data_IF_307850105092
#
_entry.id   IF_307850105092
#
_cell.length_a   1.000
_cell.length_b   1.000
_cell.length_c   1.000
_cell.angle_alpha   90.00
_cell.angle_beta   90.00
_cell.angle_gamma   90.00
#
_symmetry.space_group_name_H-M   'P 1'
#
loop_
_entity.id
_entity.type
_entity.pdbx_description
1 polymer ?
#
# COMPACT_ATOMS: atom_id res chain seq x y z
N UNK A 1 -0.82 14.79 5.36
CA UNK A 1 -1.52 13.41 5.41
C UNK A 1 -3.01 13.79 4.77
N UNK A 2 -3.26 13.47 3.81
CA UNK A 2 -4.85 13.69 3.76
C UNK A 2 -5.38 11.99 3.64
N UNK A 3 -6.13 12.07 4.72
CA UNK A 3 -6.72 10.90 5.29
C UNK A 3 -7.81 10.84 4.32
N UNK A 4 -8.02 9.55 3.32
CA UNK A 4 -9.31 9.43 2.40
C UNK A 4 -10.50 9.24 3.59
N UNK A 5 -11.46 10.11 3.35
CA UNK A 5 -12.56 9.85 3.81
C UNK A 5 -13.30 8.74 2.74
N UNK A 6 -13.62 7.40 3.25
CA UNK A 6 -14.45 7.07 3.51
C UNK A 6 -16.07 6.53 3.79
N UNK A 7 -17.04 6.42 2.98
CA UNK A 7 -18.42 6.36 3.94
C UNK A 7 -18.60 5.19 3.54
N UNK A 8 -19.59 4.24 3.63
CA UNK A 8 -20.62 2.83 3.96
C UNK A 8 -21.40 3.34 2.74
N UNK A 9 -21.64 4.01 1.99
CA UNK A 9 -22.31 4.23 0.98
C UNK A 9 -21.46 4.30 -0.25
N UNK A 10 -19.87 4.54 -0.21
CA UNK A 10 -18.57 4.60 -0.95
C UNK A 10 -18.36 3.22 -1.05
N UNK A 11 -18.35 2.35 0.02
CA UNK A 11 -18.41 1.03 0.37
C UNK A 11 -18.98 0.30 -0.63
N UNK A 12 -20.54 0.59 -1.03
CA UNK A 12 -21.39 -0.12 -1.19
C UNK A 12 -21.30 -0.12 -2.79
N UNK A 13 -20.63 0.95 -3.07
CA UNK A 13 -20.83 1.52 -4.49
C UNK A 13 -19.93 1.21 -5.23
N UNK A 14 -18.21 1.03 -4.40
CA UNK A 14 -17.16 0.53 -5.04
C UNK A 14 -16.64 -1.13 -4.82
N UNK A 15 -17.43 -1.82 -3.91
CA UNK A 15 -16.60 -3.24 -3.45
C UNK A 15 -18.67 -4.05 -2.94
N UNK A 16 -19.31 -3.11 -3.63
CA UNK A 16 -20.94 -4.00 -3.39
C UNK A 16 -21.08 -5.39 -3.98
N UNK A 17 -20.65 -5.00 -5.36
CA UNK A 17 -20.82 -6.20 -6.25
C UNK A 17 -20.08 -7.19 -6.12
N UNK A 18 -18.17 -6.96 -5.47
CA UNK A 18 -17.66 -8.03 -5.12
C UNK A 18 -17.81 -8.75 -4.10
N UNK A 19 -17.78 -7.97 -2.72
CA UNK A 19 -18.75 -8.42 -1.36
C UNK A 19 -19.88 -9.22 -1.83
N UNK A 20 -20.80 -9.16 -2.63
CA UNK A 20 -22.62 -8.98 -2.80
C UNK A 20 -22.89 -8.86 -1.04
N UNK A 21 -22.97 -7.70 -1.19
CA UNK A 21 -23.41 -6.69 -0.33
C UNK A 21 -24.76 -6.06 -0.52
N UNK A 22 -25.54 -6.64 0.23
CA UNK A 22 -27.37 -6.31 0.55
C UNK A 22 -27.98 -5.35 1.83
N UNK A 23 -28.43 -4.23 1.48
CA UNK A 23 -28.56 -3.44 2.35
C UNK A 23 -29.53 -3.91 2.92
N UNK A 24 -30.16 -4.29 4.23
CA UNK A 24 -30.89 -4.35 4.98
C UNK A 24 -31.89 -3.48 5.76
N UNK A 25 -31.10 -2.30 6.08
CA UNK A 25 -31.75 -1.05 7.07
C UNK A 25 -30.78 0.19 6.53
N UNK A 26 -31.04 1.14 7.35
CA UNK A 26 -30.03 2.08 7.50
C UNK A 26 -29.57 3.02 6.20
N UNK A 27 -30.94 2.73 5.10
CA UNK A 27 -30.35 4.15 3.95
C UNK A 27 -29.98 5.08 4.21
N UNK A 28 -30.97 6.37 5.13
CA UNK A 28 -30.65 7.14 5.79
C UNK A 28 -29.09 7.68 6.26
N UNK A 29 -28.20 6.40 6.52
CA UNK A 29 -27.50 6.58 7.28
C UNK A 29 -25.87 6.20 6.83
N UNK A 30 -26.26 5.82 5.20
CA UNK A 30 -24.80 5.69 4.73
C UNK A 30 -23.61 6.71 4.66
N UNK A 31 -24.23 7.77 5.01
CA UNK A 31 -22.93 8.99 5.23
C UNK A 31 -22.11 8.43 6.09
N UNK A 32 -22.04 7.56 6.89
CA UNK A 32 -21.47 7.27 8.35
C UNK A 32 -19.82 7.16 7.97
N UNK A 33 -18.98 7.40 8.66
CA UNK A 33 -17.70 7.32 8.05
C UNK A 33 -16.88 5.76 8.31
N UNK A 34 -16.17 5.39 7.80
CA UNK A 34 -15.49 4.33 8.07
C UNK A 34 -14.06 4.84 8.18
N UNK A 35 -13.43 5.31 9.56
CA UNK A 35 -11.74 5.62 9.84
C UNK A 35 -10.63 4.49 9.78
N UNK A 36 -11.52 2.98 9.88
CA UNK A 36 -10.25 1.95 10.27
C UNK A 36 -10.36 0.73 9.40
N UNK A 37 -9.74 0.49 9.03
CA UNK A 37 -9.06 -0.75 7.81
C UNK A 37 -9.41 -1.72 8.47
N UNK A 38 -9.33 -2.28 9.68
CA UNK A 38 -9.42 -3.39 10.59
C UNK A 38 -11.19 -3.90 10.94
N UNK A 39 -11.32 -4.69 10.92
CA UNK A 39 -12.83 -5.50 11.33
C UNK A 39 -13.04 -5.89 12.42
N UNK A 40 -13.76 -5.72 13.10
CA UNK A 40 -14.23 -6.28 14.61
C UNK A 40 -15.26 -7.33 14.30
N UNK A 41 -15.27 -8.62 15.42
CA UNK A 41 -16.10 -9.65 15.77
C UNK A 41 -16.56 -9.20 17.29
N UNK A 42 -17.62 -8.98 17.46
CA UNK A 42 -18.11 -8.31 18.39
C UNK A 42 -18.71 -9.27 19.68
N UNK A 43 -17.79 -10.67 19.14
CA UNK A 43 -18.77 -11.88 20.59
C UNK A 43 -18.45 -11.47 21.65
N UNK A 44 -17.45 -11.05 22.41
CA UNK A 44 -17.44 -10.24 23.65
C UNK A 44 -18.74 -9.16 24.44
N UNK A 45 -18.89 -8.51 23.45
CA UNK A 45 -19.57 -7.02 23.03
C UNK A 45 -21.06 -7.59 23.61
N UNK A 46 -21.57 -8.93 22.55
CA UNK A 46 -22.92 -9.15 22.77
C UNK A 46 -23.25 -9.81 24.47
N UNK A 47 -22.50 -10.13 24.79
CA UNK A 47 -22.26 -10.74 26.09
C UNK A 47 -22.53 -9.02 27.12
N UNK A 48 -22.67 -8.09 26.80
CA UNK A 48 -22.77 -6.56 27.59
C UNK A 48 -21.12 -6.34 27.92
N UNK A 49 -20.06 -7.20 27.54
CA UNK A 49 -18.81 -7.04 28.11
C UNK A 49 -18.09 -5.81 26.61
N UNK A 50 -18.27 -3.93 27.05
CA UNK A 50 -17.92 -3.13 26.51
C UNK A 50 -16.44 -2.73 26.35
N UNK A 51 -15.62 -3.29 27.98
CA UNK A 51 -14.23 -3.12 27.47
C UNK A 51 -13.61 -2.90 26.21
N UNK A 52 -12.52 -1.89 25.92
CA UNK A 52 -12.19 -2.05 24.67
C UNK A 52 -12.85 -2.33 23.85
N UNK A 53 -13.94 -2.41 23.20
CA UNK A 53 -15.08 -2.56 22.25
C UNK A 53 -14.21 -1.73 20.94
N UNK A 54 -14.08 -1.97 19.95
CA UNK A 54 -13.70 -1.04 18.97
C UNK A 54 -14.82 -0.81 18.34
N UNK A 55 -15.69 0.26 18.72
CA UNK A 55 -16.66 0.71 17.62
C UNK A 55 -16.63 1.53 16.69
N UNK A 56 -15.15 2.07 15.69
CA UNK A 56 -14.94 2.51 15.04
C UNK A 56 -14.47 1.76 14.05
N UNK A 57 -14.11 0.49 14.09
CA UNK A 57 -14.35 -0.75 13.33
C UNK A 57 -15.54 -1.13 12.55
N UNK A 58 -15.67 -1.71 11.18
CA UNK A 58 -16.79 -2.31 10.78
C UNK A 58 -16.99 -3.49 11.57
N UNK A 59 -18.30 -3.92 12.08
CA UNK A 59 -18.54 -4.93 13.10
C UNK A 59 -19.50 -6.47 11.88
N UNK A 60 -18.46 -7.51 12.19
CA UNK A 60 -18.72 -8.52 11.60
C UNK A 60 -19.37 -9.73 12.10
N UNK A 61 -20.36 -10.10 11.90
CA UNK A 61 -21.23 -11.26 12.70
C UNK A 61 -21.27 -12.23 12.23
N UNK A 62 -20.88 -13.27 12.35
CA UNK A 62 -19.73 -14.76 11.44
C UNK A 62 -21.39 -15.62 12.31
N UNK A 63 -20.65 -17.12 12.26
CA UNK A 63 -21.94 -18.40 12.78
C UNK A 63 -21.80 -17.59 14.33
N UNK A 64 -20.87 -17.50 14.55
CA UNK A 64 -20.73 -17.51 16.28
C UNK A 64 -21.08 -16.74 16.93
N UNK A 65 -21.63 -15.47 16.16
CA UNK A 65 -21.80 -14.16 16.79
C UNK A 65 -23.31 -14.73 16.73
N UNK A 66 -24.17 -14.91 15.70
CA UNK A 66 -25.16 -15.26 14.97
C UNK A 66 -25.64 -16.33 16.12
N UNK A 67 -24.80 -17.54 16.52
CA UNK A 67 -25.91 -19.21 17.53
C UNK A 67 -25.50 -17.83 18.90
N UNK A 68 -24.42 -16.94 19.32
CA UNK A 68 -25.20 -16.58 20.44
C UNK A 68 -26.35 -15.86 20.20
N UNK A 69 -26.45 -14.99 19.34
CA UNK A 69 -28.05 -14.02 19.38
C UNK A 69 -29.18 -15.25 18.67
N UNK A 70 -28.95 -16.55 18.66
CA UNK A 70 -29.92 -17.36 18.72
C UNK A 70 -30.59 -17.82 20.03
N UNK A 71 -29.56 -17.79 20.89
CA UNK A 71 -29.44 -18.80 22.42
C UNK A 71 -29.75 -18.09 23.47
N UNK A 72 -29.25 -16.64 23.47
CA UNK A 72 -29.16 -15.84 24.39
C UNK A 72 -30.42 -15.12 24.67
N UNK A 73 -30.43 -14.68 25.95
CA UNK A 73 -32.31 -14.11 25.74
C UNK A 73 -32.37 -12.75 25.62
N UNK A 74 -33.55 -13.10 24.85
CA UNK A 74 -34.20 -11.59 24.04
C UNK A 74 -33.77 -10.42 24.65
N UNK A 75 -33.81 -10.03 26.35
CA UNK A 75 -34.22 -8.77 26.60
C UNK A 75 -32.92 -8.28 26.98
N UNK A 76 -31.79 -8.98 27.67
CA UNK A 76 -29.99 -9.24 28.03
C UNK A 76 -29.53 -9.15 26.24
N UNK A 77 -29.62 -9.86 25.25
CA UNK A 77 -29.33 -9.39 23.84
C UNK A 77 -29.66 -8.30 23.57
N UNK A 78 -31.05 -7.49 23.47
CA UNK A 78 -31.63 -6.02 23.14
C UNK A 78 -30.57 -5.01 23.71
N UNK A 79 -30.73 -5.13 25.07
CA UNK A 79 -29.89 -4.36 25.94
C UNK A 79 -28.04 -3.97 25.41
N UNK A 80 -27.75 -5.69 25.02
CA UNK A 80 -26.13 -5.17 24.91
C UNK A 80 -25.94 -4.64 23.55
N UNK A 81 -26.46 -5.00 22.38
CA UNK A 81 -26.88 -4.56 21.53
C UNK A 81 -26.94 -3.43 21.63
N UNK A 82 -28.17 -2.67 22.24
CA UNK A 82 -28.56 -0.95 22.09
C UNK A 82 -27.21 -0.53 22.82
N UNK A 83 -26.77 -1.02 23.72
CA UNK A 83 -25.53 -0.70 23.90
C UNK A 83 -24.47 -0.29 22.93
N UNK A 84 -23.82 -1.62 22.29
CA UNK A 84 -22.63 -1.51 21.19
C UNK A 84 -23.14 -0.65 20.08
N UNK A 85 -24.40 -0.28 19.76
CA UNK A 85 -24.62 0.06 18.88
C UNK A 85 -25.06 1.83 19.02
N UNK A 86 -25.11 2.25 19.98
CA UNK A 86 -25.34 3.56 20.86
C UNK A 86 -24.29 4.60 20.18
N UNK A 87 -22.73 3.85 20.10
CA UNK A 87 -21.67 4.19 20.16
C UNK A 87 -21.57 4.97 18.26
N UNK A 88 -21.48 6.70 18.36
CA UNK A 88 -21.74 7.14 17.34
C UNK A 88 -20.58 6.84 16.15
N UNK A 89 -19.49 5.88 16.53
CA UNK A 89 -18.38 5.43 15.66
C UNK A 89 -19.05 4.35 14.58
N UNK A 90 -19.53 3.56 15.48
CA UNK A 90 -20.07 2.63 14.69
C UNK A 90 -20.36 3.09 13.51
N UNK A 91 -19.33 2.68 12.27
CA UNK A 91 -19.84 2.71 10.54
C UNK A 91 -20.96 1.75 10.21
N UNK A 92 -21.08 0.27 10.11
CA UNK A 92 -21.95 -0.39 9.92
C UNK A 92 -21.81 -1.98 10.40
N UNK A 93 -22.90 -2.65 10.45
CA UNK A 93 -22.82 -4.00 10.45
C UNK A 93 -22.93 -4.62 9.66
N UNK A 94 -22.19 -5.62 9.49
CA UNK A 94 -22.28 -7.04 8.01
C UNK A 94 -22.76 -8.42 9.02
N UNK A 95 -23.82 -9.29 8.30
CA UNK A 95 -23.90 -10.16 8.73
C UNK A 95 -23.68 -11.17 7.32
N UNK A 96 -22.80 -12.70 7.50
CA UNK A 96 -22.18 -13.43 7.02
C UNK A 96 -23.14 -14.57 6.67
N UNK A 97 -22.61 -15.26 5.77
CA UNK A 97 -23.75 -16.78 5.16
C UNK A 97 -24.97 -16.60 4.68
N UNK A 98 -25.09 -15.34 4.05
CA UNK A 98 -26.87 -15.36 3.74
C UNK A 98 -27.87 -15.51 4.73
N UNK A 99 -27.22 -15.18 6.02
CA UNK A 99 -27.99 -15.73 7.58
C UNK A 99 -29.49 -14.42 7.92
N UNK A 100 -30.17 -15.45 8.21
CA UNK A 100 -31.65 -14.34 8.70
C UNK A 100 -31.05 -13.69 10.10
N UNK A 101 -31.20 -12.64 9.59
CA UNK A 101 -30.60 -11.67 10.58
C UNK A 101 -31.87 -11.24 12.06
N UNK A 102 -31.28 -11.46 13.48
CA UNK A 102 -31.86 -11.63 14.32
C UNK A 102 -33.11 -10.10 14.47
N UNK A 103 -34.38 -10.49 14.71
CA UNK A 103 -35.21 -9.32 14.98
C UNK A 103 -34.45 -8.37 16.36
N UNK A 104 -33.99 -8.71 16.95
CA UNK A 104 -33.23 -7.94 18.19
C UNK A 104 -31.86 -6.35 17.39
N UNK A 105 -31.32 -7.55 16.43
CA UNK A 105 -30.12 -7.22 15.68
C UNK A 105 -30.76 -5.39 14.83
N UNK A 106 -31.59 -6.26 14.00
CA UNK A 106 -32.56 -5.38 12.81
C UNK A 106 -33.11 -3.85 13.79
N UNK A 107 -33.78 -4.68 14.81
CA UNK A 107 -33.91 -3.13 15.73
C UNK A 107 -33.19 -2.05 16.33
N UNK A 108 -32.42 -2.75 16.56
CA UNK A 108 -31.14 -1.90 17.39
C UNK A 108 -30.46 -1.33 16.51
N UNK A 109 -30.16 -1.72 14.95
CA UNK A 109 -29.57 -0.73 13.76
C UNK A 109 -30.16 0.03 13.67
N UNK A 110 -31.71 -0.20 13.50
CA UNK A 110 -32.92 0.96 12.42
C UNK A 110 -32.98 2.24 14.23
N UNK A 111 -33.08 1.57 15.48
CA UNK A 111 -33.20 2.96 16.32
C UNK A 111 -31.87 3.47 16.32
N UNK A 112 -30.66 2.75 16.39
CA UNK A 112 -29.54 3.66 16.58
C UNK A 112 -28.77 4.45 14.88
N UNK A 113 -29.91 3.97 13.62
CA UNK A 113 -29.29 4.86 12.54
C UNK A 113 -27.98 3.90 12.38
N UNK A 114 -27.41 2.56 12.21
CA UNK A 114 -26.53 2.01 11.63
C UNK A 114 -26.81 1.37 10.79
N UNK A 115 -26.19 1.41 9.87
CA UNK A 115 -26.53 0.35 8.53
C UNK A 115 -26.25 -0.62 8.72
N UNK A 116 -26.90 -1.62 8.17
CA UNK A 116 -27.21 -3.08 8.63
C UNK A 116 -26.98 -4.09 7.08
N UNK A 117 -25.77 -4.21 6.73
CA UNK A 117 -25.74 -5.15 5.56
C UNK A 117 -25.55 -6.94 5.66
N UNK A 118 -25.95 -7.30 4.66
CA UNK A 118 -25.65 -8.66 4.58
C UNK A 118 -24.93 -9.22 3.36
N UNK A 119 -24.10 -10.30 3.59
CA UNK A 119 -23.08 -10.71 2.46
C UNK A 119 -23.39 -12.09 2.52
N UNK A 120 -23.36 -12.90 0.82
CA UNK A 120 -23.29 -14.34 1.01
C UNK A 120 -22.04 -15.14 1.00
N UNK A 121 -21.09 -14.41 1.43
CA UNK A 121 -19.97 -14.92 1.73
C UNK A 121 -19.97 -15.58 2.91
N UNK A 122 -18.55 -16.17 3.31
CA UNK A 122 -18.71 -16.74 4.35
C UNK A 122 -17.54 -15.53 5.32
N UNK A 123 -17.64 -16.16 7.01
CA UNK A 123 -16.69 -14.65 7.46
C UNK A 123 -15.29 -14.44 7.02
N UNK A 124 -14.43 -15.79 6.66
CA UNK A 124 -13.39 -15.82 6.22
C UNK A 124 -12.95 -15.10 5.09
N UNK A 125 -13.68 -15.48 3.84
CA UNK A 125 -14.08 -14.77 2.46
C UNK A 125 -14.15 -13.18 2.87
N UNK A 126 -15.07 -13.16 3.67
CA UNK A 126 -15.94 -11.55 3.47
C UNK A 126 -14.90 -10.01 4.18
N UNK A 127 -14.23 -11.11 5.88
CA UNK A 127 -12.72 -10.54 6.10
C UNK A 127 -12.03 -10.30 5.39
N UNK A 128 -11.19 -11.26 4.50
CA UNK A 128 -10.23 -11.11 3.91
C UNK A 128 -10.48 -9.88 2.62
N UNK A 129 -11.38 -10.54 1.86
CA UNK A 129 -11.54 -9.02 0.63
C UNK A 129 -11.99 -7.99 1.55
N UNK A 130 -13.15 -7.54 2.32
CA UNK A 130 -13.23 -6.20 2.75
C UNK A 130 -11.91 -5.65 3.60
N UNK A 131 -11.48 -6.37 4.48
CA UNK A 131 -9.72 -5.78 4.88
C UNK A 131 -9.19 -5.62 3.71
N UNK A 132 -8.56 -6.53 2.33
CA UNK A 132 -8.23 -5.60 1.81
C UNK A 132 -8.30 -4.57 1.21
N UNK A 133 -9.59 -4.18 0.66
CA UNK A 133 -10.64 -2.88 -0.12
C UNK A 133 -10.43 -1.86 1.07
N UNK A 134 -10.57 -2.37 2.30
CA UNK A 134 -10.65 -0.87 3.19
C UNK A 134 -9.44 -0.57 3.65
N UNK A 135 -8.08 -1.69 3.36
CA UNK A 135 -6.93 -1.24 3.50
C UNK A 135 -6.13 -0.21 2.22
N UNK A 136 -6.53 -0.69 1.28
CA UNK A 136 -6.33 -0.27 -0.01
C UNK A 136 -6.71 1.64 -0.53
N UNK A 137 -8.39 1.64 0.24
CA UNK A 137 -8.26 3.20 0.49
C UNK A 137 -8.02 3.86 1.58
N UNK A 138 -7.87 3.13 3.07
CA UNK A 138 -7.31 3.68 4.00
C UNK A 138 -5.73 4.35 4.45
N UNK A 139 -5.17 3.27 3.32
CA UNK A 139 -3.48 3.38 3.83
C UNK A 139 -2.78 4.69 3.72
N UNK A 140 -1.97 5.10 4.87
CA UNK A 140 -1.48 6.85 4.36
C UNK A 140 -0.74 6.54 3.10
N UNK A 141 -0.97 7.89 2.59
CA UNK A 141 -0.31 8.12 1.38
C UNK A 141 0.26 9.37 1.44
N UNK A 142 1.72 9.49 0.22
CA UNK A 142 2.62 10.73 0.16
C UNK A 142 2.41 11.19 -0.91
N UNK A 143 3.11 12.02 -1.47
CA UNK A 143 3.44 12.51 -2.85
C UNK A 143 4.91 12.83 -2.59
N UNK A 144 5.97 12.00 -3.45
CA UNK A 144 7.14 12.29 -3.64
C UNK A 144 7.21 12.76 -5.19
N UNK A 145 8.69 13.83 -5.27
CA UNK A 145 8.55 13.82 -6.87
C UNK A 145 9.84 13.63 -6.87
N UNK A 146 9.97 12.82 -8.36
CA UNK A 146 11.25 11.80 -8.98
C UNK A 146 10.00 11.41 -10.28
N UNK A 147 10.98 10.31 -10.93
CA UNK A 147 10.71 9.18 -11.39
C UNK A 147 10.30 7.48 -11.28
N UNK A 148 9.38 6.44 -10.99
CA UNK A 148 9.14 5.35 -10.00
C UNK A 148 8.91 4.55 -11.85
N UNK A 149 10.50 3.77 -11.64
CA UNK A 149 10.25 2.92 -12.83
C UNK A 149 10.28 1.44 -12.40
N UNK A 150 9.96 0.54 -13.14
CA UNK A 150 10.19 -1.09 -12.70
C UNK A 150 11.15 -1.26 -13.83
N UNK A 151 12.49 -1.85 -13.03
CA UNK A 151 13.67 -2.69 -13.51
C UNK A 151 13.57 -3.68 -13.10
N UNK A 152 13.53 -4.51 -14.31
CA UNK A 152 13.64 -6.56 -13.85
C UNK A 152 12.83 -6.59 -12.92
N UNK A 153 11.64 -6.30 -13.13
CA UNK A 153 10.33 -6.32 -11.69
C UNK A 153 10.68 -5.50 -10.25
N UNK A 154 11.79 -4.98 -10.28
CA UNK A 154 12.02 -4.08 -9.05
C UNK A 154 11.96 -2.98 -9.31
N UNK A 155 11.28 -2.07 -8.01
CA UNK A 155 10.36 -0.85 -8.18
C UNK A 155 11.80 0.23 -7.66
N UNK A 156 12.15 1.12 -8.58
CA UNK A 156 13.30 1.84 -8.33
C UNK A 156 12.51 3.33 -8.28
N UNK A 157 12.91 4.03 -7.44
CA UNK A 157 12.91 5.55 -7.00
C UNK A 157 13.47 6.28 -7.62
N UNK A 158 13.11 6.73 -8.51
CA UNK A 158 14.86 7.94 -9.25
C UNK A 158 14.15 9.44 -8.70
N UNK A 159 15.25 10.01 -7.54
CA UNK A 159 15.05 11.26 -7.35
C UNK A 159 16.68 12.07 -7.72
N UNK A 160 16.19 13.72 -7.50
CA UNK A 160 17.51 14.86 -7.72
C UNK A 160 16.60 15.97 -8.06
N UNK A 161 17.58 16.40 -8.17
CA UNK A 161 17.61 18.28 -8.25
C UNK A 161 16.67 18.23 -10.43
N UNK A 162 16.15 19.46 -10.01
CA UNK A 162 15.29 20.01 -11.50
C UNK A 162 16.45 19.61 -12.69
N UNK A 163 15.58 19.37 -13.81
CA UNK A 163 16.96 18.92 -14.82
C UNK A 163 18.05 18.13 -15.09
N UNK A 164 18.40 17.75 -13.90
CA UNK A 164 19.57 16.69 -13.91
C UNK A 164 19.25 15.39 -14.82
N UNK A 165 18.80 14.96 -15.29
CA UNK A 165 18.48 14.26 -16.31
C UNK A 165 17.12 12.88 -15.69
N UNK A 166 16.20 12.75 -14.92
CA UNK A 166 15.86 12.03 -14.17
C UNK A 166 14.92 11.35 -15.53
N UNK A 167 14.06 12.19 -16.22
CA UNK A 167 13.24 11.72 -16.93
C UNK A 167 13.72 11.51 -18.61
N UNK A 168 14.86 11.87 -18.75
CA UNK A 168 15.59 11.49 -19.91
C UNK A 168 16.48 10.12 -19.53
N UNK A 169 16.65 9.89 -18.40
CA UNK A 169 16.86 8.54 -17.94
C UNK A 169 16.34 7.26 -17.79
N UNK A 170 15.31 7.95 -17.57
CA UNK A 170 13.64 6.60 -17.45
C UNK A 170 13.16 6.57 -18.75
N UNK A 171 13.32 7.24 -19.76
CA UNK A 171 13.55 7.28 -20.94
C UNK A 171 14.22 6.42 -22.08
N UNK A 172 15.36 6.14 -22.09
CA UNK A 172 16.43 5.28 -21.71
C UNK A 172 16.23 3.93 -21.38
N UNK A 173 15.68 3.80 -19.99
CA UNK A 173 15.53 2.48 -19.48
C UNK A 173 14.25 2.15 -20.36
N UNK A 174 13.18 3.01 -20.41
CA UNK A 174 11.94 2.41 -20.99
C UNK A 174 12.56 1.60 -22.54
N UNK A 175 13.24 2.51 -22.99
CA UNK A 175 13.82 1.82 -24.57
C UNK A 175 14.25 0.55 -24.52
N UNK A 176 15.28 -0.23 -23.07
CA UNK A 176 15.69 -1.26 -23.14
C UNK A 176 14.89 -2.04 -22.43
N UNK A 177 13.71 -1.83 -21.71
CA UNK A 177 12.04 -2.66 -22.13
C UNK A 177 11.75 -2.66 -20.79
N UNK A 178 12.12 -1.76 -19.60
CA UNK A 178 11.90 -1.59 -18.42
C UNK A 178 10.90 -0.70 -18.42
N UNK A 179 9.39 -0.55 -17.34
CA UNK A 179 8.44 -0.17 -18.02
C UNK A 179 8.49 1.32 -16.74
N UNK A 180 7.69 2.49 -17.24
CA UNK A 180 7.37 3.41 -16.48
C UNK A 180 6.66 3.37 -15.25
N UNK A 181 6.44 4.01 -14.60
CA UNK A 181 5.37 3.78 -13.46
C UNK A 181 5.17 4.91 -13.18
N UNK A 182 5.70 6.04 -13.05
CA UNK A 182 5.10 7.44 -13.02
C UNK A 182 6.43 7.87 -13.32
N UNK A 183 6.15 9.70 -13.79
CA UNK A 183 7.27 10.59 -14.08
C UNK A 183 6.95 12.00 -13.29
N UNK A 184 7.67 12.97 -13.01
CA UNK A 184 7.68 14.25 -12.01
C UNK A 184 7.12 13.82 -10.53
N UNK A 185 5.67 13.61 -10.79
CA UNK A 185 5.22 12.66 -9.35
C UNK A 185 4.79 11.57 -9.23
N UNK A 186 4.89 11.03 -7.85
CA UNK A 186 5.17 9.86 -7.55
C UNK A 186 3.90 9.62 -6.29
N UNK A 187 2.92 9.17 -6.16
CA UNK A 187 1.72 8.80 -5.03
C UNK A 187 2.30 7.51 -5.12
N UNK A 188 3.53 7.06 -3.33
CA UNK A 188 3.52 6.49 -2.11
C UNK A 188 2.31 6.16 -1.83
N UNK A 189 1.90 4.95 -1.18
CA UNK A 189 0.67 4.38 -0.46
C UNK A 189 1.97 3.40 0.79
N UNK A 190 1.50 3.46 1.77
CA UNK A 190 2.60 2.38 2.87
C UNK A 190 1.27 1.84 3.32
N UNK A 191 1.41 0.55 2.81
CA UNK A 191 0.35 -1.20 3.15
C UNK A 191 0.58 -1.93 4.07
N UNK A 192 0.66 -2.61 4.65
CA UNK A 192 0.47 -3.63 5.49
C UNK A 192 1.85 -4.57 5.62
N UNK A 193 2.51 -4.58 6.70
CA UNK A 193 3.87 -5.42 6.43
C UNK A 193 4.67 -4.42 5.57
N UNK A 194 5.17 -2.83 6.08
CA UNK A 194 6.03 -2.46 5.91
C UNK A 194 6.36 -2.03 4.02
N UNK A 195 4.85 -1.95 3.17
CA UNK A 195 5.31 -2.62 1.33
C UNK A 195 5.02 -1.24 1.37
N UNK A 196 5.84 -0.31 0.92
CA UNK A 196 6.04 0.50 -0.02
C UNK A 196 5.01 0.69 -1.61
N UNK A 197 4.09 1.21 -2.04
CA UNK A 197 3.61 1.03 -3.07
C UNK A 197 3.43 2.26 -3.67
N UNK A 198 4.21 1.98 -5.00
CA UNK A 198 3.90 3.94 -5.57
C UNK A 198 2.97 3.46 -7.37
N UNK A 199 2.43 4.63 -7.48
CA UNK A 199 1.89 4.34 -8.57
C UNK A 199 1.99 6.28 -9.18
N UNK A 200 1.26 6.43 -10.49
CA UNK A 200 0.90 7.86 -11.16
C UNK A 200 -0.43 8.77 -10.56
N UNK A 201 -0.38 9.32 -10.03
CA UNK A 201 -1.34 10.68 -9.84
C UNK A 201 -1.90 10.82 -11.07
N UNK A 202 -3.64 10.58 -11.24
CA UNK A 202 -4.18 11.01 -12.43
C UNK A 202 -4.11 12.96 -11.86
N UNK A 203 -3.66 13.55 -13.18
CA UNK A 203 -3.71 13.44 -14.35
C UNK A 203 -2.19 13.17 -15.06
N UNK A 204 -1.37 13.21 -14.67
CA UNK A 204 -0.29 12.89 -14.83
C UNK A 204 0.26 11.46 -15.57
N UNK A 205 -0.60 10.45 -15.66
CA UNK A 205 -0.94 8.64 -15.71
C UNK A 205 -0.18 8.99 -17.18
N UNK A 206 0.82 7.70 -17.82
CA UNK A 206 1.64 7.92 -19.07
C UNK A 206 2.19 8.84 -19.43
N UNK A 207 1.94 10.05 -19.08
CA UNK A 207 2.73 11.11 -19.67
C UNK A 207 3.90 11.61 -19.09
N UNK A 208 5.08 11.96 -20.05
CA UNK A 208 6.52 12.09 -19.28
C UNK A 208 6.80 13.60 -20.26
N UNK A 209 7.90 14.45 -19.24
CA UNK A 209 8.40 15.61 -19.82
C UNK A 209 9.76 16.04 -19.80
N UNK A 210 10.01 15.65 -21.72
CA UNK A 210 11.22 15.97 -21.71
C UNK A 210 11.34 16.81 -22.58
N UNK A 211 12.79 17.76 -21.89
CA UNK A 211 13.78 19.05 -22.13
C UNK A 211 13.60 19.36 -23.29
N UNK A 212 13.26 19.83 -24.59
CA UNK A 212 13.38 20.01 -25.72
C UNK A 212 12.45 19.43 -26.93
N UNK A 213 11.81 18.60 -25.90
CA UNK A 213 10.82 17.86 -26.78
C UNK A 213 8.80 18.12 -26.63
N UNK A 214 9.12 18.58 -25.04
CA UNK A 214 7.58 18.59 -24.42
C UNK A 214 7.30 17.24 -23.88
N UNK A 215 5.58 17.65 -23.77
CA UNK A 215 5.17 16.46 -22.86
C UNK A 215 4.86 15.37 -23.91
N UNK A 216 5.04 13.77 -23.82
CA UNK A 216 5.10 12.90 -24.48
C UNK A 216 3.83 12.26 -23.76
N UNK A 217 3.38 11.33 -24.53
CA UNK A 217 2.35 10.23 -24.21
C UNK A 217 3.10 8.61 -24.66
N UNK A 218 3.75 8.02 -23.45
CA UNK A 218 5.01 6.56 -22.98
C UNK A 218 3.87 5.80 -23.90
N UNK A 219 2.57 6.03 -23.41
CA UNK A 219 1.63 4.61 -23.88
C UNK A 219 1.67 4.45 -25.34
N UNK A 220 1.20 5.46 -25.68
CA UNK A 220 0.91 5.53 -27.14
C UNK A 220 2.55 5.65 -27.98
N UNK A 221 3.82 5.91 -27.69
CA UNK A 221 5.19 6.05 -28.07
C UNK A 221 5.39 4.43 -28.08
N UNK A 222 5.65 3.64 -26.97
CA UNK A 222 6.41 2.54 -26.29
C UNK A 222 4.96 1.39 -26.63
N UNK A 223 3.76 1.72 -26.62
CA UNK A 223 2.81 0.82 -26.03
C UNK A 223 2.39 0.25 -24.90
N UNK A 224 1.58 -0.39 -24.56
CA UNK A 224 1.09 -0.84 -22.84
C UNK A 224 2.14 -1.60 -22.55
N UNK A 225 2.98 -2.33 -23.08
CA UNK A 225 4.51 -2.89 -22.49
C UNK A 225 5.12 -2.48 -22.08
N UNK A 226 5.33 -1.04 -21.88
CA UNK A 226 6.27 0.20 -21.60
C UNK A 226 5.53 0.81 -20.11
N UNK A 227 4.57 0.26 -19.80
CA UNK A 227 4.07 0.94 -18.61
C UNK A 227 3.06 0.35 -17.69
N UNK A 228 3.66 0.64 -16.44
CA UNK A 228 2.90 -0.46 -15.37
C UNK A 228 2.58 0.50 -13.98
N UNK A 229 0.92 -0.07 -14.26
CA UNK A 229 0.00 0.96 -12.99
C UNK A 229 0.65 1.21 -11.88
N UNK A 230 1.58 0.57 -11.06
CA UNK A 230 1.70 0.39 -9.78
C UNK A 230 2.78 -0.45 -9.65
N UNK A 231 3.68 -0.01 -8.70
CA UNK A 231 5.04 -1.28 -8.25
C UNK A 231 5.32 -0.85 -7.01
N UNK A 232 6.21 -2.25 -6.14
CA UNK A 232 6.72 -1.86 -4.65
C UNK A 232 7.96 -0.79 -4.88
N UNK A 233 8.50 0.05 -3.49
CA UNK A 233 9.50 1.03 -4.01
C UNK A 233 10.15 0.29 -2.61
N UNK A 234 11.19 -0.25 -3.86
CA UNK A 234 12.30 -1.48 -3.20
C UNK A 234 13.69 -1.33 -3.42
N UNK A 235 14.18 0.29 -4.43
CA UNK A 235 15.57 0.89 -4.12
C UNK A 235 14.79 2.41 -4.56
N UNK A 236 15.62 3.14 -3.79
CA UNK A 236 15.15 4.80 -3.70
C UNK A 236 17.02 4.75 -4.70
N UNK A 237 17.18 5.55 -5.71
CA UNK A 237 18.19 6.07 -6.02
C UNK A 237 17.96 7.83 -6.55
N UNK A 238 19.35 8.35 -5.59
CA UNK A 238 19.87 9.59 -5.69
C UNK A 238 20.51 10.38 -7.16
N UNK A 239 20.03 10.54 -8.03
CA UNK A 239 21.24 11.44 -8.84
C UNK A 239 21.79 12.97 -7.77
N UNK A 240 23.04 13.06 -7.94
CA UNK A 240 23.21 14.16 -7.65
C UNK A 240 24.77 14.42 -8.36
N UNK A 241 24.67 16.22 -8.82
CA UNK A 241 25.56 16.28 -9.19
C UNK A 241 27.22 16.33 -9.04
N UNK A 242 27.94 16.02 -10.13
CA UNK A 242 29.65 15.45 -9.65
C UNK A 242 30.11 16.64 -9.26
N UNK A 243 30.64 16.75 -7.92
CA UNK A 243 31.39 17.75 -7.11
C UNK A 243 32.74 17.05 -7.14
N UNK A 244 33.70 17.61 -6.65
CA UNK A 244 35.31 17.23 -6.70
C UNK A 244 35.59 17.01 -5.00
N UNK A 245 34.29 17.29 -4.31
CA UNK A 245 34.12 16.50 -3.00
C UNK A 245 33.30 15.36 -2.68
N UNK A 246 32.71 14.89 -3.81
CA UNK A 246 31.62 14.16 -3.91
C UNK A 246 32.43 12.59 -3.65
N UNK A 247 32.70 12.07 -2.51
CA UNK A 247 32.95 10.68 -1.74
C UNK A 247 31.70 9.88 -2.46
N UNK A 248 32.20 8.90 -3.51
CA UNK A 248 31.86 8.01 -4.10
C UNK A 248 32.06 6.74 -2.86
N UNK A 249 30.94 6.36 -2.17
CA UNK A 249 31.87 4.90 -1.37
C UNK A 249 31.71 3.86 -2.44
N UNK A 250 33.52 3.52 -2.71
CA UNK A 250 34.20 2.83 -3.59
C UNK A 250 34.22 1.29 -3.13
N UNK A 251 33.58 0.79 -1.64
CA UNK A 251 33.81 -0.94 -1.63
C UNK A 251 32.40 -1.55 -1.23
N UNK A 252 31.48 -0.21 -1.67
CA UNK A 252 30.05 -0.43 -1.41
C UNK A 252 29.12 -1.55 0.04
N UNK A 253 29.76 -1.14 0.77
CA UNK A 253 29.80 -1.89 2.14
C UNK A 253 28.99 -1.10 2.93
N UNK A 254 28.45 0.07 2.72
CA UNK A 254 27.12 0.69 3.58
C UNK A 254 26.37 0.81 2.94
N UNK A 255 25.48 0.16 3.55
CA UNK A 255 24.27 0.11 3.07
C UNK A 255 23.15 1.93 4.10
N UNK A 256 22.86 2.19 2.84
CA UNK A 256 22.04 4.00 3.15
C UNK A 256 20.86 3.51 2.94
N UNK A 257 19.79 4.21 3.70
CA UNK A 257 18.42 4.19 3.54
C UNK A 257 17.78 5.49 3.62
N UNK A 258 16.51 5.51 3.08
CA UNK A 258 16.13 6.80 3.49
C UNK A 258 14.63 6.32 3.88
N UNK A 259 13.61 6.97 4.56
CA UNK A 259 12.48 7.37 5.40
C UNK A 259 11.55 7.39 4.21
N UNK A 260 10.77 6.83 3.57
CA UNK A 260 9.42 6.76 3.31
C UNK A 260 7.99 6.66 4.05
N UNK A 261 6.91 7.23 4.31
CA UNK A 261 5.77 7.14 5.15
C UNK A 261 6.46 5.87 6.21
N UNK A 262 7.86 6.01 6.66
CA UNK A 262 8.33 5.47 8.16
C UNK A 262 8.35 4.39 7.88
N UNK A 263 9.10 3.85 6.44
CA UNK A 263 9.49 2.51 5.94
C UNK A 263 10.86 3.20 5.71
N UNK A 264 11.91 1.87 6.06
CA UNK A 264 13.31 2.14 5.75
C UNK A 264 13.53 1.51 4.04
N UNK A 265 13.78 2.35 2.78
CA UNK A 265 13.97 1.96 1.93
C UNK A 265 15.81 2.39 1.14
N UNK A 266 16.48 0.98 0.90
CA UNK A 266 17.47 1.12 0.60
C UNK A 266 17.78 2.67 -0.60
N UNK A 267 19.11 3.61 -0.27
CA UNK A 267 19.45 4.44 -1.18
C UNK A 267 20.69 4.10 -1.65
N UNK A 268 20.88 4.72 -2.77
CA UNK A 268 21.62 4.48 -3.87
C UNK A 268 21.53 5.77 -4.02
N UNK A 269 23.38 6.40 -4.20
CA UNK A 269 23.65 7.63 -4.65
C UNK A 269 24.26 7.82 -6.01
N UNK A 270 24.22 8.44 -7.18
CA UNK A 270 24.51 8.41 -8.14
C UNK A 270 25.07 9.57 -8.77
N UNK A 271 26.73 9.99 -9.01
CA UNK A 271 27.01 11.41 -9.59
C UNK A 271 26.80 11.23 -10.76
N UNK A 272 26.51 12.43 -11.59
CA UNK A 272 25.56 12.71 -12.81
C UNK A 272 27.25 13.24 -13.25
N UNK A 273 27.23 12.94 -14.45
CA UNK A 273 29.10 13.35 -14.92
C UNK A 273 28.70 13.12 -16.57
N UNK A 274 29.38 13.93 -17.63
CA UNK A 274 29.45 13.58 -18.72
C UNK A 274 30.01 11.90 -18.92
N UNK A 275 28.96 11.73 -20.15
CA UNK A 275 29.82 9.78 -20.29
C UNK A 275 29.54 9.09 -19.95
N UNK A 276 28.48 8.99 -18.42
CA UNK A 276 28.80 8.12 -17.77
C UNK A 276 26.86 7.82 -18.27
N UNK A 277 26.82 6.99 -18.49
CA UNK A 277 25.06 6.11 -18.76
C UNK A 277 24.82 5.79 -17.70
N UNK A 278 23.67 6.57 -17.23
CA UNK A 278 22.75 6.75 -15.81
C UNK A 278 22.22 5.15 -15.87
N UNK A 279 21.28 4.76 -17.07
CA UNK A 279 20.45 3.88 -17.25
C UNK A 279 21.13 2.41 -16.88
N UNK A 280 21.95 2.22 -17.62
CA UNK A 280 23.30 0.80 -17.19
C UNK A 280 23.44 1.04 -15.73
N UNK A 281 23.92 2.08 -15.41
CA UNK A 281 24.17 2.22 -13.47
C UNK A 281 22.92 1.74 -12.42
N UNK A 282 21.68 2.22 -13.10
CA UNK A 282 20.51 2.10 -12.38
C UNK A 282 19.97 0.39 -12.99
N UNK A 283 20.37 -0.16 -13.84
CA UNK A 283 19.92 -1.55 -14.08
C UNK A 283 20.84 -2.68 -13.02
N UNK A 284 22.12 -1.93 -13.19
CA UNK A 284 23.28 -3.07 -12.22
C UNK A 284 23.03 -2.86 -11.22
N UNK A 285 22.36 -1.69 -10.68
CA UNK A 285 21.82 -1.14 -8.89
C UNK A 285 20.81 -2.13 -8.51
N UNK A 286 19.68 -2.47 -9.46
CA UNK A 286 18.77 -3.33 -9.33
C UNK A 286 18.91 -4.63 -8.84
N UNK A 287 19.31 -4.61 -10.15
CA UNK A 287 20.26 -6.45 -9.70
C UNK A 287 20.81 -6.65 -8.89
N UNK A 288 21.66 -5.86 -8.12
CA UNK A 288 22.60 -6.01 -6.93
C UNK A 288 21.22 -6.01 -5.62
N UNK A 289 20.26 -5.30 -5.40
CA UNK A 289 19.32 -5.07 -4.62
C UNK A 289 18.72 -6.05 -4.71
N UNK A 290 18.65 -6.91 -5.72
CA UNK A 290 17.87 -7.87 -5.80
C UNK A 290 18.68 -9.20 -5.14
N UNK A 291 19.84 -9.01 -5.44
CA UNK A 291 20.82 -10.24 -4.69
C UNK A 291 21.38 -10.04 -3.39
N UNK A 292 20.95 -8.75 -2.81
CA UNK A 292 21.11 -8.69 -1.39
C UNK A 292 19.55 -8.72 -0.58
N UNK A 293 18.62 -8.81 -1.47
CA UNK A 293 17.13 -9.04 -1.15
C UNK A 293 17.12 -10.68 -1.07
N UNK A 294 17.98 -11.26 -1.56
CA UNK A 294 18.10 -13.27 -1.67
C UNK A 294 19.17 -13.52 -0.93
N UNK A 295 19.72 -12.56 0.03
CA UNK A 295 20.75 -12.92 0.92
C UNK A 295 22.32 -12.88 0.33
N UNK A 296 22.78 -12.15 -0.90
CA UNK A 296 24.07 -12.14 -1.68
C UNK A 296 24.57 -10.95 -1.35
N UNK A 297 25.71 -10.96 -0.46
CA UNK A 297 26.15 -9.57 -0.39
C UNK A 297 28.07 -9.73 -1.05
N UNK A 298 27.98 -9.30 -2.01
CA UNK A 298 29.04 -9.25 -3.20
C UNK A 298 30.23 -8.39 -2.53
N UNK A 299 29.76 -7.21 -1.94
CA UNK A 299 31.14 -6.75 -1.45
C UNK A 299 31.44 -7.26 -0.44
N UNK A 300 31.00 -8.34 0.69
CA UNK A 300 31.21 -8.98 1.67
C UNK A 300 32.44 -10.03 1.40
N UNK A 301 31.55 -10.85 0.08
CA UNK A 301 32.30 -11.70 -0.42
C UNK A 301 33.64 -11.90 -0.80
N UNK A 302 33.38 -10.28 -1.44
CA UNK A 302 34.72 -10.01 -1.90
C UNK A 302 35.72 -9.83 -1.19
N UNK A 303 35.33 -8.73 -0.11
CA UNK A 303 36.19 -8.49 1.03
C UNK A 303 36.70 -9.73 1.98
N UNK A 304 35.89 -10.20 2.27
CA UNK A 304 36.47 -11.82 3.01
C UNK A 304 37.40 -12.79 1.81
N UNK A 305 37.34 -12.53 0.61
CA UNK A 305 38.24 -13.30 -0.09
C UNK A 305 39.45 -12.69 -0.38
N UNK A 306 39.79 -11.20 -0.04
CA UNK A 306 40.91 -10.40 0.13
C UNK A 306 41.25 -10.74 1.78
N UNK A 307 40.77 -10.76 2.23
CA UNK A 307 41.22 -11.25 3.46
C UNK A 307 41.76 -12.41 3.70
N UNK A 308 40.92 -13.36 3.19
CA UNK A 308 42.09 -14.70 3.19
C UNK A 308 42.98 -14.73 2.26
N UNK A 309 43.17 -14.25 0.93
CA UNK A 309 44.67 -14.17 0.49
C UNK A 309 45.13 -13.24 1.26
N UNK A 310 44.94 -12.43 2.19
CA UNK A 310 46.30 -11.47 2.57
C UNK A 310 46.75 -12.41 3.66
N UNK A 311 45.68 -13.53 4.73
CA UNK A 311 45.88 -14.14 5.37
C UNK A 311 47.20 -15.69 4.99
N UNK A 312 46.73 -15.68 3.68
CA UNK A 312 47.38 -16.91 3.28
C UNK A 312 49.40 -16.39 2.87
N UNK A 313 49.34 -15.15 2.42
CA UNK A 313 50.32 -15.04 1.99
C UNK A 313 51.23 -14.62 3.15
N UNK A 314 50.94 -14.19 4.93
CA UNK A 314 51.50 -14.20 5.72
C UNK A 314 52.50 -15.39 6.50
N UNK A 315 51.36 -16.46 5.91
CA UNK A 315 52.11 -17.54 6.28
C UNK A 315 52.93 -18.93 5.21
N UNK A 316 53.51 -18.17 3.92
CA UNK A 316 54.62 -18.34 3.45
C UNK A 316 55.56 -17.21 3.39
#
# INVERSE_FOLDING_TARGET
MQAAELTVGDLLKEQGERLRLELLSGEKALTRRITVGDLNRPGLALSGFLDRFRAERVQVFGNGEQAYCQKADAKKLAEALSAMLSAAEVPCVIVTHNASVPSALSQACKKHGVPLLRSIHDTTTLTGELSEALEARLAPTATVHGVLVDVYGLGVLIQGEAGIGKSECALELLKRGHLLVADDAVQIQHRRGGVLRGYCPEPLKNHMEIRGLGVIDVKLLFGIGAIRERTRVELSIKLEPWTAQTTCDRTGLEVRKVSILDVEVPLIRIPVSPGRNLAVLIEVAALNQRLRSQGYFSAETFNKRLIERMKSKEHS
#
